data_IF_647041253290
#
_entry.id   IF_647041253290
#
_cell.length_a   1.000
_cell.length_b   1.000
_cell.length_c   1.000
_cell.angle_alpha   90.00
_cell.angle_beta   90.00
_cell.angle_gamma   90.00
#
_symmetry.space_group_name_H-M   'P 1'
#
loop_
_entity.id
_entity.type
_entity.pdbx_description
1 polymer ?
#
# COMPACT_ATOMS: atom_id res chain seq x y z
N UNK A 1 -59.48 27.46 -7.46
CA UNK A 1 -60.84 26.66 -8.01
C UNK A 1 -60.40 25.60 -8.06
N UNK A 2 -60.78 24.55 -6.68
CA UNK A 2 -62.04 23.34 -7.58
C UNK A 2 -61.31 21.81 -7.14
N UNK A 3 -61.10 21.16 -6.11
CA UNK A 3 -62.19 20.14 -5.98
C UNK A 3 -61.95 18.82 -7.60
N UNK A 4 -62.14 18.07 -6.21
CA UNK A 4 -62.30 16.86 -5.38
C UNK A 4 -62.29 15.36 -5.34
N UNK A 5 -61.79 14.78 -4.46
CA UNK A 5 -61.90 13.63 -3.67
C UNK A 5 -62.59 12.15 -4.63
N UNK A 6 -62.31 11.00 -4.30
CA UNK A 6 -63.20 9.78 -3.98
C UNK A 6 -62.70 8.92 -3.49
N UNK A 7 -62.15 8.10 -2.57
CA UNK A 7 -62.81 7.24 -1.53
C UNK A 7 -63.39 6.50 -1.90
N UNK A 8 -63.06 5.56 -1.73
CA UNK A 8 -63.60 4.00 -1.16
C UNK A 8 -62.73 2.78 -1.28
N UNK A 9 -62.11 1.77 -0.77
CA UNK A 9 -62.73 0.51 0.07
C UNK A 9 -63.60 -0.06 0.01
N UNK A 10 -63.31 -1.29 0.69
CA UNK A 10 -63.88 -2.38 0.71
C UNK A 10 -62.31 -3.49 0.63
N UNK A 11 -61.93 -4.18 1.80
CA UNK A 11 -62.49 -5.07 2.46
C UNK A 11 -62.93 -7.04 2.51
N UNK A 12 -62.29 -7.31 2.41
CA UNK A 12 -63.10 -8.67 3.90
C UNK A 12 -61.94 -10.03 3.53
N UNK A 13 -61.53 -10.78 4.52
CA UNK A 13 -61.43 -11.87 5.03
C UNK A 13 -61.23 -13.43 4.09
N UNK A 14 -60.11 -13.86 4.76
CA UNK A 14 -59.89 -15.44 4.82
C UNK A 14 -58.75 -15.32 5.80
N UNK A 15 -58.54 -15.89 6.70
CA UNK A 15 -58.17 -16.30 8.14
C UNK A 15 -58.14 -17.68 7.65
N UNK A 16 -57.11 -17.77 9.02
CA UNK A 16 -56.69 -19.78 9.58
C UNK A 16 -55.20 -19.99 9.08
N UNK A 17 -54.65 -21.08 9.48
CA UNK A 17 -54.43 -21.12 10.96
C UNK A 17 -53.34 -21.40 11.00
N UNK A 18 -51.87 -21.33 12.09
CA UNK A 18 -51.21 -22.17 13.50
C UNK A 18 -50.32 -22.56 12.31
N UNK A 19 -49.48 -23.42 13.17
CA UNK A 19 -48.63 -23.65 14.47
C UNK A 19 -47.28 -23.63 14.27
N UNK A 20 -46.67 -22.74 15.14
CA UNK A 20 -45.40 -23.72 16.17
C UNK A 20 -44.20 -24.44 15.45
N UNK A 21 -43.04 -23.45 15.76
CA UNK A 21 -41.76 -23.88 15.77
C UNK A 21 -40.67 -23.09 16.63
N UNK A 22 -40.82 -22.86 17.68
CA UNK A 22 -40.01 -22.08 18.15
C UNK A 22 -38.17 -23.13 18.32
N UNK A 23 -37.36 -22.77 17.75
CA UNK A 23 -35.97 -23.57 17.87
C UNK A 23 -35.21 -21.89 18.09
N UNK A 24 -34.94 -21.39 19.47
CA UNK A 24 -33.38 -20.72 19.60
C UNK A 24 -32.83 -21.52 19.62
N UNK A 25 -31.59 -21.20 18.76
CA UNK A 25 -30.51 -21.73 18.81
C UNK A 25 -29.42 -20.43 18.01
N UNK A 26 -28.81 -20.25 19.03
CA UNK A 26 -27.52 -18.72 18.45
C UNK A 26 -27.08 -19.61 17.60
N UNK A 27 -27.14 -19.11 16.10
CA UNK A 27 -25.51 -19.23 15.01
C UNK A 27 -25.26 -17.97 15.01
N UNK A 28 -24.17 -18.09 15.68
CA UNK A 28 -23.40 -16.77 15.04
C UNK A 28 -23.19 -16.83 13.80
N UNK A 29 -23.34 -15.55 12.63
CA UNK A 29 -22.99 -15.51 11.49
C UNK A 29 -21.52 -15.45 11.08
N UNK A 30 -21.06 -16.61 11.16
CA UNK A 30 -20.03 -16.83 10.81
C UNK A 30 -20.38 -17.01 9.33
N UNK A 31 -19.78 -15.73 8.23
CA UNK A 31 -20.16 -15.86 7.07
C UNK A 31 -18.84 -16.50 6.15
N UNK A 32 -19.65 -17.60 6.15
CA UNK A 32 -18.39 -18.68 5.47
C UNK A 32 -19.31 -18.42 3.66
N UNK A 33 -18.13 -17.06 3.28
CA UNK A 33 -18.37 -16.90 1.87
C UNK A 33 -18.40 -18.21 1.39
N UNK A 34 -19.04 -18.49 0.88
CA UNK A 34 -19.48 -19.86 -0.27
C UNK A 34 -17.91 -19.41 -1.30
N UNK A 35 -17.38 -20.01 -1.53
CA UNK A 35 -16.42 -20.29 -3.31
C UNK A 35 -17.39 -19.69 -4.44
N UNK A 36 -17.21 -18.50 -4.46
CA UNK A 36 -18.00 -18.20 -5.69
C UNK A 36 -17.01 -19.27 -6.36
N UNK A 37 -17.84 -19.63 -7.91
CA UNK A 37 -17.23 -20.60 -9.19
C UNK A 37 -16.21 -19.21 -10.07
N UNK A 38 -15.10 -20.03 -9.88
CA UNK A 38 -14.17 -19.55 -10.67
C UNK A 38 -13.51 -18.04 -11.77
N UNK A 39 -14.99 -17.50 -12.02
CA UNK A 39 -15.27 -16.58 -13.06
C UNK A 39 -15.02 -14.88 -12.42
N UNK A 40 -15.09 -15.13 -10.82
CA UNK A 40 -15.44 -13.86 -10.22
C UNK A 40 -14.42 -13.10 -9.26
N UNK A 41 -13.49 -12.90 -10.23
CA UNK A 41 -12.42 -12.44 -9.36
C UNK A 41 -12.37 -11.13 -9.43
N UNK A 42 -12.02 -10.46 -8.25
CA UNK A 42 -12.09 -8.99 -8.70
C UNK A 42 -10.43 -8.50 -9.11
N UNK A 43 -10.45 -7.78 -10.33
CA UNK A 43 -9.16 -7.40 -10.59
C UNK A 43 -8.43 -6.35 -9.72
N UNK A 44 -7.47 -6.40 -9.58
CA UNK A 44 -6.68 -5.54 -8.95
C UNK A 44 -5.11 -4.93 -10.20
N UNK A 45 -4.49 -3.37 -10.05
CA UNK A 45 -2.85 -3.68 -10.15
C UNK A 45 -2.52 -3.45 -9.28
N UNK A 46 -1.90 -3.95 -9.22
CA UNK A 46 -0.58 -3.61 -8.03
C UNK A 46 0.54 -3.28 -9.13
N UNK A 47 1.06 -2.56 -8.51
CA UNK A 47 2.56 -1.61 -8.95
C UNK A 47 3.67 -1.45 -8.09
N UNK A 48 4.85 -2.22 -8.28
CA UNK A 48 6.65 -2.25 -7.73
C UNK A 48 6.85 -0.71 -7.74
N UNK A 49 7.65 -0.70 -6.71
CA UNK A 49 8.44 0.40 -6.15
C UNK A 49 9.66 0.84 -7.13
N UNK A 50 10.05 -0.23 -7.72
CA UNK A 50 11.13 -0.03 -8.78
C UNK A 50 10.64 -1.36 -9.68
N UNK A 51 12.02 -1.81 -10.67
CA UNK A 51 11.91 -2.91 -11.32
C UNK A 51 11.59 -3.83 -10.43
N UNK A 52 11.11 -5.32 -11.20
CA UNK A 52 11.45 -6.18 -10.10
C UNK A 52 12.60 -7.41 -9.64
N UNK A 53 12.61 -7.24 -8.69
CA UNK A 53 13.73 -7.54 -7.89
C UNK A 53 13.33 -8.38 -6.69
N UNK A 54 14.76 -8.62 -5.81
CA UNK A 54 14.36 -9.71 -4.43
C UNK A 54 13.31 -8.99 -3.20
N UNK A 55 13.66 -7.40 -3.80
CA UNK A 55 12.26 -6.69 -2.86
C UNK A 55 11.10 -7.05 -2.63
N UNK A 56 10.15 -7.19 -3.77
CA UNK A 56 9.02 -7.62 -3.94
C UNK A 56 9.00 -9.41 -4.48
N UNK A 57 9.89 -10.45 -4.12
CA UNK A 57 8.99 -11.56 -3.80
C UNK A 57 8.05 -12.13 -2.97
N UNK A 58 7.65 -11.06 -1.61
CA UNK A 58 6.12 -11.08 -1.10
C UNK A 58 5.39 -11.31 -1.93
N UNK A 59 4.86 -10.87 -3.22
CA UNK A 59 3.79 -10.56 -3.82
C UNK A 59 3.69 -11.18 -4.95
N UNK A 60 4.96 -11.66 -5.45
CA UNK A 60 5.03 -12.74 -6.12
C UNK A 60 5.13 -14.54 -5.54
N UNK A 61 5.31 -14.49 -4.41
CA UNK A 61 4.60 -15.49 -4.00
C UNK A 61 3.45 -15.83 -3.69
N UNK A 62 3.14 -14.42 -3.39
CA UNK A 62 1.03 -14.53 -3.13
C UNK A 62 0.75 -15.07 -4.43
N UNK A 63 1.09 -14.64 -5.60
CA UNK A 63 0.15 -14.70 -6.86
C UNK A 63 0.30 -16.21 -7.35
N UNK A 64 1.73 -16.74 -7.31
CA UNK A 64 2.24 -18.36 -7.50
C UNK A 64 1.51 -18.90 -6.51
N UNK A 65 1.87 -18.58 -5.44
CA UNK A 65 0.90 -19.83 -4.43
C UNK A 65 -0.46 -19.58 -4.65
N UNK A 66 -1.24 -18.98 -5.12
CA UNK A 66 -2.68 -18.93 -5.31
C UNK A 66 -3.41 -18.12 -4.72
N UNK A 67 -2.43 -17.65 -3.47
CA UNK A 67 -2.88 -16.46 -2.22
C UNK A 67 -4.24 -15.47 -2.68
N UNK A 68 -3.44 -14.74 -3.37
CA UNK A 68 -4.84 -13.72 -4.39
C UNK A 68 -6.00 -14.83 -4.67
N UNK A 69 -6.07 -15.21 -5.39
CA UNK A 69 -7.24 -16.20 -5.89
C UNK A 69 -7.90 -16.58 -4.88
N UNK A 70 -7.10 -17.56 -3.28
CA UNK A 70 -7.76 -17.65 -2.50
C UNK A 70 -8.58 -16.75 -2.00
N UNK A 71 -7.83 -15.04 -1.80
CA UNK A 71 -8.91 -14.02 -1.57
C UNK A 71 -9.87 -13.45 -2.44
N UNK A 72 -10.22 -14.00 -3.38
CA UNK A 72 -10.77 -13.27 -4.77
C UNK A 72 -10.59 -12.81 -5.55
N UNK A 73 -9.37 -12.18 -5.51
CA UNK A 73 -8.34 -11.38 -6.02
C UNK A 73 -7.91 -11.82 -7.51
N UNK A 74 -7.85 -11.11 -8.75
CA UNK A 74 -7.22 -11.49 -10.12
C UNK A 74 -5.97 -10.70 -9.96
N UNK A 75 -4.77 -10.59 -9.50
CA UNK A 75 -3.82 -9.59 -9.27
C UNK A 75 -2.94 -9.22 -10.36
N UNK A 76 -3.21 -8.08 -11.26
CA UNK A 76 -1.62 -7.69 -12.11
C UNK A 76 -0.84 -6.97 -11.56
N UNK A 77 0.61 -7.41 -11.56
CA UNK A 77 1.74 -7.06 -10.84
C UNK A 77 2.60 -6.42 -11.91
N UNK A 78 2.53 -4.83 -11.81
CA UNK A 78 2.91 -4.54 -12.75
C UNK A 78 4.27 -3.61 -12.30
N UNK A 79 5.66 -3.48 -12.99
CA UNK A 79 6.49 -2.23 -12.73
C UNK A 79 6.00 -1.06 -12.50
N UNK A 80 7.19 -0.07 -12.04
CA UNK A 80 6.88 1.28 -11.70
C UNK A 80 6.88 1.72 -13.02
N UNK A 81 5.78 2.89 -13.07
CA UNK A 81 5.89 3.39 -14.20
C UNK A 81 6.39 4.74 -13.82
N UNK A 82 6.69 5.38 -15.18
CA UNK A 82 8.07 6.57 -15.39
C UNK A 82 7.47 8.11 -14.32
N UNK A 83 5.85 7.75 -13.90
CA UNK A 83 5.41 9.03 -12.77
C UNK A 83 5.80 8.79 -11.81
N UNK A 84 6.48 7.69 -11.60
CA UNK A 84 6.66 6.85 -9.96
C UNK A 84 4.68 6.19 -9.43
N UNK A 85 5.40 5.22 -8.18
CA UNK A 85 4.36 4.13 -7.89
C UNK A 85 3.35 5.37 -7.40
N UNK A 86 3.52 6.48 -6.19
CA UNK A 86 2.27 7.10 -6.08
C UNK A 86 1.69 7.79 -6.50
N UNK A 87 2.29 8.42 -7.70
CA UNK A 87 1.06 8.87 -9.06
C UNK A 87 0.24 7.99 -9.71
N UNK A 88 0.72 7.00 -9.62
CA UNK A 88 0.27 5.83 -10.74
C UNK A 88 -0.98 5.69 -9.61
N UNK A 89 -1.06 5.86 -8.03
CA UNK A 89 -1.97 5.19 -7.48
C UNK A 89 -3.17 6.43 -7.20
N UNK A 90 -2.86 7.62 -7.38
CA UNK A 90 -3.28 8.64 -7.04
C UNK A 90 -3.95 9.35 -8.63
N UNK A 91 -3.40 8.94 -9.51
CA UNK A 91 -4.19 8.88 -11.22
C UNK A 91 -5.25 7.52 -11.13
N UNK A 92 -5.25 6.90 -10.60
CA UNK A 92 -6.35 5.55 -10.54
C UNK A 92 -5.32 4.70 -11.59
N UNK A 93 -4.28 4.42 -12.42
CA UNK A 93 -3.65 4.08 -13.07
C UNK A 93 -3.05 2.36 -11.95
N UNK A 94 -2.81 2.35 -10.85
CA UNK A 94 -2.92 1.21 -9.82
C UNK A 94 -3.89 1.34 -8.43
N UNK A 95 -4.29 0.22 -7.97
CA UNK A 95 -5.10 0.01 -6.85
C UNK A 95 -4.21 0.00 -6.02
N UNK A 96 -3.11 -0.55 -5.82
CA UNK A 96 -1.97 -0.54 -5.12
C UNK A 96 -0.48 -0.31 -5.73
N UNK A 97 0.09 -0.15 -4.69
CA UNK A 97 1.38 0.73 -4.67
C UNK A 97 2.75 0.17 -3.79
N UNK A 98 3.84 -0.30 -3.63
CA UNK A 98 5.27 -0.75 -3.00
C UNK A 98 5.32 0.96 -3.11
N UNK A 99 5.72 1.81 -1.64
CA UNK A 99 6.48 3.30 -2.03
C UNK A 99 7.23 2.94 -0.42
N UNK A 100 7.62 4.31 0.31
CA UNK A 100 8.41 4.78 0.99
C UNK A 100 7.94 5.62 1.69
N UNK A 101 7.58 5.33 3.45
CA UNK A 101 6.71 6.82 3.68
C UNK A 101 7.20 7.74 3.68
N UNK A 102 8.37 8.35 3.48
CA UNK A 102 8.86 9.19 3.02
C UNK A 102 8.19 10.38 1.78
N UNK A 103 8.19 9.17 0.82
CA UNK A 103 7.62 9.53 -0.76
C UNK A 103 5.58 9.69 -0.56
N UNK A 104 5.17 8.45 0.54
CA UNK A 104 3.91 8.74 1.22
C UNK A 104 3.34 10.28 1.47
N UNK A 105 4.47 10.57 2.02
CA UNK A 105 4.23 11.86 3.09
C UNK A 105 4.24 13.05 2.28
N UNK A 106 5.70 13.07 1.35
CA UNK A 106 5.62 13.87 0.53
C UNK A 106 4.44 14.26 -0.31
N UNK A 107 3.46 12.91 -0.94
CA UNK A 107 2.71 13.49 -2.06
C UNK A 107 1.75 13.73 -1.36
N UNK A 108 1.23 13.36 -0.11
CA UNK A 108 -0.03 13.75 0.58
C UNK A 108 0.11 15.46 1.07
N UNK A 109 1.60 16.04 1.54
CA UNK A 109 1.05 17.10 1.62
C UNK A 109 1.05 18.11 0.00
N UNK A 110 1.45 17.44 -1.00
CA UNK A 110 1.26 18.03 -2.17
C UNK A 110 -0.21 17.87 -2.87
N UNK A 111 -0.99 16.93 -1.75
CA UNK A 111 -2.37 17.30 -2.06
C UNK A 111 -3.13 15.66 -2.84
N UNK A 112 -1.84 14.77 -3.08
CA UNK A 112 -2.34 13.03 -3.66
C UNK A 112 -3.10 12.82 -2.79
N UNK A 113 -4.35 11.95 -2.63
CA UNK A 113 -5.47 11.12 -2.36
C UNK A 113 -5.03 9.86 -2.12
N UNK A 114 -3.73 9.72 -1.89
CA UNK A 114 -2.93 8.37 -1.12
C UNK A 114 -3.44 8.01 0.05
N UNK A 115 -3.19 6.59 0.59
CA UNK A 115 -3.31 5.65 1.72
C UNK A 115 -2.31 4.82 2.11
N UNK A 116 -1.08 5.17 2.95
CA UNK A 116 -0.67 4.20 3.24
C UNK A 116 -1.51 2.56 4.56
N UNK A 117 -1.78 1.71 3.77
CA UNK A 117 -2.32 0.69 4.21
C UNK A 117 -1.79 -0.46 5.11
N UNK A 118 -0.57 -0.19 4.76
CA UNK A 118 0.15 -1.48 5.27
C UNK A 118 1.66 -0.99 5.37
N UNK A 119 2.53 -1.53 6.28
CA UNK A 119 3.81 -1.39 6.45
C UNK A 119 4.56 -2.72 6.62
N UNK A 120 5.09 -3.03 5.45
CA UNK A 120 6.15 -4.27 4.91
C UNK A 120 7.42 -4.49 5.40
N UNK A 121 8.06 -3.70 5.64
CA UNK A 121 9.38 -3.33 6.32
C UNK A 121 9.17 -2.37 7.82
N UNK A 122 9.28 -2.76 9.03
CA UNK A 122 9.50 -1.89 10.42
C UNK A 122 10.85 -1.71 10.76
N UNK A 123 12.02 -1.83 9.90
CA UNK A 123 13.31 -0.92 9.70
C UNK A 123 13.60 -0.44 8.72
N UNK A 124 14.30 0.78 8.84
CA UNK A 124 15.12 1.02 7.62
C UNK A 124 15.80 -0.02 6.86
N UNK A 125 16.05 -0.07 5.75
CA UNK A 125 17.33 -1.29 5.36
C UNK A 125 18.26 -0.48 4.66
N UNK A 126 18.49 0.79 4.69
CA UNK A 126 19.45 1.03 3.34
C UNK A 126 20.40 1.44 4.50
N UNK A 127 21.76 1.26 3.93
CA UNK A 127 23.14 1.55 5.17
C UNK A 127 23.65 2.17 3.82
N UNK A 128 24.74 3.15 4.68
CA UNK A 128 26.12 3.37 3.79
C UNK A 128 26.84 2.80 3.50
N UNK A 129 27.66 2.81 2.86
CA UNK A 129 29.01 1.54 2.75
C UNK A 129 30.04 2.69 2.32
N UNK A 130 31.43 2.36 2.56
CA UNK A 130 32.98 2.25 2.25
C UNK A 130 33.12 1.17 2.01
N UNK A 131 34.64 1.26 0.79
CA UNK A 131 35.64 0.04 0.50
C UNK A 131 35.92 -0.50 1.78
N UNK A 132 35.87 -1.66 2.54
CA UNK A 132 36.47 -1.93 3.40
C UNK A 132 38.44 -1.74 3.24
N UNK A 133 39.09 -1.35 2.33
CA UNK A 133 40.95 -1.17 2.23
C UNK A 133 41.04 0.41 2.95
N UNK A 134 39.58 1.38 2.58
CA UNK A 134 39.32 3.01 3.29
C UNK A 134 39.07 2.79 4.90
N UNK A 135 40.62 2.73 5.21
CA UNK A 135 40.68 2.73 7.00
C UNK A 135 40.48 4.47 7.64
N UNK A 136 40.43 5.01 6.61
CA UNK A 136 39.94 6.45 7.28
C UNK A 136 38.89 6.71 7.85
N UNK A 137 37.76 5.88 6.99
CA UNK A 137 36.17 5.99 7.29
C UNK A 137 36.08 5.01 8.39
N UNK A 138 35.50 5.39 9.67
CA UNK A 138 35.76 4.53 10.76
C UNK A 138 34.25 4.49 11.33
N UNK A 139 33.55 5.86 11.22
CA UNK A 139 32.00 6.58 11.67
C UNK A 139 31.66 7.03 11.11
N UNK A 140 30.26 7.98 10.91
CA UNK A 140 29.58 9.13 10.31
C UNK A 140 30.48 10.19 9.89
N UNK A 141 30.87 10.42 11.21
CA UNK A 141 31.52 12.06 10.86
C UNK A 141 33.19 11.93 9.86
N UNK A 142 33.25 10.85 9.70
CA UNK A 142 34.62 10.78 8.94
C UNK A 142 34.01 10.54 7.01
N UNK A 143 32.93 10.50 7.07
CA UNK A 143 32.16 11.30 5.69
C UNK A 143 32.36 12.44 5.68
N UNK A 144 32.50 13.19 6.43
CA UNK A 144 32.58 15.25 6.32
C UNK A 144 33.64 15.14 5.08
N UNK A 145 33.01 15.88 4.35
CA UNK A 145 34.11 16.87 3.04
C UNK A 145 34.40 15.27 1.87
N UNK A 146 33.43 13.95 2.26
CA UNK A 146 33.67 12.94 1.04
C UNK A 146 32.80 13.06 0.24
N UNK A 147 33.01 12.40 -0.90
CA UNK A 147 32.15 12.59 -2.52
C UNK A 147 30.97 11.20 -1.84
N UNK A 148 30.24 11.28 -1.74
CA UNK A 148 28.86 10.14 -1.85
C UNK A 148 28.17 9.71 -2.92
N UNK A 149 27.97 8.87 -3.60
CA UNK A 149 27.61 8.48 -4.85
C UNK A 149 26.18 8.38 -4.10
N UNK A 150 25.04 8.56 -4.44
CA UNK A 150 23.96 8.58 -4.28
C UNK A 150 22.91 8.74 -5.61
N UNK A 151 21.45 8.18 -5.87
CA UNK A 151 20.46 8.65 -6.54
C UNK A 151 19.94 9.81 -6.74
N UNK A 152 20.36 10.65 -6.27
CA UNK A 152 20.04 12.44 -6.00
C UNK A 152 18.29 12.24 -5.32
N UNK A 153 18.25 11.55 -4.31
CA UNK A 153 17.30 11.69 -3.15
C UNK A 153 17.91 12.71 -2.07
N UNK A 154 16.75 13.43 -2.22
CA UNK A 154 17.00 14.66 -1.32
C UNK A 154 17.00 14.33 0.47
N UNK A 155 16.46 13.16 0.54
CA UNK A 155 15.70 12.62 1.53
C UNK A 155 17.50 11.54 2.25
N UNK A 156 18.37 11.07 1.27
CA UNK A 156 19.52 10.23 1.57
C UNK A 156 20.23 11.81 1.85
N UNK A 157 20.37 12.59 1.23
CA UNK A 157 21.01 14.15 1.41
C UNK A 157 21.14 14.43 3.04
N UNK A 158 19.94 14.38 3.45
CA UNK A 158 19.09 14.91 4.47
C UNK A 158 19.84 14.20 5.63
N UNK A 159 19.40 12.65 5.55
CA UNK A 159 19.65 11.48 6.37
C UNK A 159 21.72 11.14 6.91
N UNK A 160 22.16 11.31 5.35
CA UNK A 160 23.75 11.22 5.63
C UNK A 160 24.14 12.48 6.36
N UNK A 161 23.63 13.65 6.02
CA UNK A 161 24.13 15.03 6.54
C UNK A 161 23.99 15.31 8.15
N UNK A 162 22.41 14.49 8.47
CA UNK A 162 22.01 14.49 9.78
C UNK A 162 23.21 13.41 10.47
N UNK A 163 23.24 12.12 9.85
CA UNK A 163 24.37 10.74 10.45
C UNK A 163 25.71 11.92 10.52
N UNK A 164 26.56 12.58 9.98
CA UNK A 164 27.75 13.16 10.15
C UNK A 164 27.69 14.37 11.52
N UNK A 165 26.94 14.99 11.37
CA UNK A 165 26.01 16.01 12.31
C UNK A 165 26.25 15.31 13.85
N UNK A 166 25.56 14.47 13.84
CA UNK A 166 24.89 13.91 15.18
C UNK A 166 26.46 12.90 15.57
N UNK A 167 27.37 12.54 14.86
CA UNK A 167 28.55 11.94 15.47
C UNK A 167 29.84 12.90 15.33
N UNK A 168 29.32 14.51 15.30
CA UNK A 168 30.01 15.32 15.67
C UNK A 168 31.03 16.41 14.44
N UNK A 169 30.32 16.09 13.29
CA UNK A 169 31.30 16.08 11.93
C UNK A 169 30.13 17.82 11.59
N UNK A 170 30.56 18.44 10.72
CA UNK A 170 29.63 19.52 10.21
C UNK A 170 28.56 19.24 9.07
N UNK A 171 28.81 17.83 8.71
CA UNK A 171 27.93 17.79 7.78
C UNK A 171 27.75 17.63 6.09
N UNK A 172 29.37 18.28 5.99
CA UNK A 172 29.22 18.51 4.79
C UNK A 172 29.66 17.40 4.03
N UNK A 173 29.26 17.34 2.52
CA UNK A 173 29.90 16.43 1.62
C UNK A 173 29.45 17.02 0.11
N UNK A 174 30.33 16.28 -0.91
CA UNK A 174 30.43 15.92 -2.48
C UNK A 174 28.82 14.86 -3.05
N UNK A 175 28.94 15.24 -3.74
CA UNK A 175 27.66 13.79 -4.68
C UNK A 175 27.73 13.31 -5.44
N UNK A 176 27.76 13.00 -6.22
CA UNK A 176 28.25 11.84 -7.66
C UNK A 176 26.73 11.18 -7.59
N UNK A 177 26.17 11.69 -8.88
CA UNK A 177 24.69 10.72 -9.04
C UNK A 177 25.06 9.45 -10.17
N UNK A 178 24.28 8.10 -9.62
CA UNK A 178 24.56 7.12 -9.94
C UNK A 178 23.55 5.93 -10.61
#
# INVERSE_FOLDING_TARGET
MKKTIFRKAIAILGSIAMLVGVAACGQSNDSTKTATDGNDLTKVTFMLSWAPDTNHIGVYVAKNKGYFKQAGLDVDIVAVAQAGAEQAVNNGMADFALSNLTNVGIYTLKGAKIKQVMQVQQKPSAIWCSLASNKDIKSPKDFDGKTFATFGSNESDAVIRRMIQTDGGKGTFDKVTV
#
